data_IF_579844919961
#
_entry.id   IF_579844919961
#
_cell.length_a   1.000
_cell.length_b   1.000
_cell.length_c   1.000
_cell.angle_alpha   90.00
_cell.angle_beta   90.00
_cell.angle_gamma   90.00
#
_symmetry.space_group_name_H-M   'P 1'
#
loop_
_entity.id
_entity.type
_entity.pdbx_description
1 polymer ?
#
# COMPACT_ATOMS: atom_id res chain seq x y z
N UNK A 1 14.81 -37.45 -38.23
CA UNK A 1 15.51 -36.31 -37.61
C UNK A 1 15.39 -34.62 -36.65
N UNK A 2 15.03 -34.80 -35.79
CA UNK A 2 15.72 -34.67 -34.54
C UNK A 2 15.73 -32.63 -34.90
N UNK A 3 15.25 -32.19 -33.98
CA UNK A 3 15.80 -32.11 -32.16
C UNK A 3 14.42 -31.68 -31.61
N UNK A 4 14.79 -31.98 -30.07
CA UNK A 4 13.80 -31.62 -29.12
C UNK A 4 14.56 -30.94 -28.79
N UNK A 5 13.71 -30.26 -27.75
CA UNK A 5 13.91 -29.80 -26.01
C UNK A 5 15.53 -28.30 -25.95
N UNK A 6 14.66 -27.45 -25.30
CA UNK A 6 15.27 -26.74 -24.35
C UNK A 6 14.31 -26.06 -23.62
N UNK A 7 13.14 -27.00 -22.68
CA UNK A 7 13.72 -26.87 -20.88
C UNK A 7 13.26 -25.46 -20.72
N UNK A 8 12.15 -25.29 -19.98
CA UNK A 8 11.95 -25.10 -18.29
C UNK A 8 13.06 -23.87 -18.14
N UNK A 9 12.51 -22.99 -18.23
CA UNK A 9 13.09 -21.43 -17.84
C UNK A 9 12.30 -21.55 -16.68
N UNK A 10 12.67 -21.86 -14.86
CA UNK A 10 11.80 -21.68 -13.99
C UNK A 10 11.74 -20.60 -14.11
N UNK A 11 10.29 -20.55 -13.88
CA UNK A 11 9.53 -18.83 -13.24
C UNK A 11 11.05 -18.59 -11.79
N UNK A 12 11.55 -17.52 -11.85
CA UNK A 12 11.82 -17.31 -11.00
C UNK A 12 10.67 -16.66 -10.39
N UNK A 13 10.49 -17.35 -9.24
CA UNK A 13 8.77 -17.01 -8.49
C UNK A 13 9.99 -15.65 -7.60
N UNK A 14 9.66 -14.92 -8.08
CA UNK A 14 10.01 -13.45 -6.83
C UNK A 14 9.07 -13.39 -6.00
N UNK A 15 9.31 -13.86 -4.96
CA UNK A 15 8.59 -13.50 -3.32
C UNK A 15 8.44 -11.88 -3.32
N UNK A 16 7.50 -11.90 -3.57
CA UNK A 16 6.59 -10.59 -3.27
C UNK A 16 6.42 -10.94 -1.58
N UNK A 17 6.79 -9.83 -1.19
CA UNK A 17 6.52 -9.64 0.60
C UNK A 17 5.40 -8.80 0.59
N UNK A 18 4.05 -9.51 1.32
CA UNK A 18 2.79 -8.93 1.25
C UNK A 18 2.99 -8.22 2.30
N UNK A 19 2.36 -6.44 2.35
CA UNK A 19 2.89 -5.47 3.39
C UNK A 19 2.10 -5.17 3.87
N UNK A 20 1.55 -4.17 4.61
CA UNK A 20 0.49 -3.28 5.20
C UNK A 20 1.15 -2.09 5.79
N UNK A 21 0.69 -1.22 5.29
CA UNK A 21 1.29 0.85 5.34
C UNK A 21 0.08 1.42 6.25
N UNK A 22 -0.08 1.69 7.81
CA UNK A 22 -1.03 2.55 7.85
C UNK A 22 -0.81 4.20 7.10
N UNK A 23 -1.58 4.62 7.44
CA UNK A 23 -1.79 5.95 6.51
C UNK A 23 -2.70 7.02 7.99
N UNK A 24 -2.51 8.22 7.70
CA UNK A 24 -2.87 9.33 8.86
C UNK A 24 -2.93 10.63 8.54
N UNK A 25 -3.85 11.14 8.56
CA UNK A 25 -3.81 12.49 8.11
C UNK A 25 -4.99 13.28 8.84
N UNK A 26 -4.46 14.52 9.55
CA UNK A 26 -4.99 15.32 10.67
C UNK A 26 -4.80 16.68 9.89
N UNK A 27 -4.31 17.05 9.68
CA UNK A 27 -4.22 18.39 8.83
C UNK A 27 -4.72 19.10 7.25
N UNK A 28 -5.18 19.88 6.93
CA UNK A 28 -5.56 20.44 5.83
C UNK A 28 -6.68 19.61 5.40
N UNK A 29 -6.75 19.26 3.87
CA UNK A 29 -7.39 18.04 3.28
C UNK A 29 -7.07 17.03 3.41
N UNK A 30 -7.29 16.18 4.36
CA UNK A 30 -6.95 15.00 4.83
C UNK A 30 -7.33 13.98 3.91
N UNK A 31 -8.68 14.15 3.03
CA UNK A 31 -9.04 13.16 2.26
C UNK A 31 -8.38 12.90 1.22
N UNK A 32 -7.91 14.38 0.73
CA UNK A 32 -6.69 14.12 -0.52
C UNK A 32 -5.49 14.10 -0.30
N UNK A 33 -4.87 13.89 1.42
CA UNK A 33 -3.91 13.62 1.52
C UNK A 33 -3.84 12.07 1.12
N UNK A 34 -4.59 11.54 1.80
CA UNK A 34 -5.04 10.06 2.04
C UNK A 34 -4.96 9.59 0.73
N UNK A 35 -5.50 10.47 -0.46
CA UNK A 35 -5.92 10.36 -1.73
C UNK A 35 -4.56 10.19 -2.95
N UNK A 36 -3.51 11.22 -2.33
CA UNK A 36 -2.22 11.41 -2.83
C UNK A 36 -1.67 10.46 -2.29
N UNK A 37 -1.13 9.68 -0.94
CA UNK A 37 -0.48 8.58 -0.80
C UNK A 37 -0.80 7.51 -1.13
N UNK A 38 -2.06 7.31 -1.62
CA UNK A 38 -2.54 5.69 -2.26
C UNK A 38 -2.00 5.81 -3.65
N UNK A 39 -2.12 6.82 -4.30
CA UNK A 39 -1.39 6.90 -5.75
C UNK A 39 0.17 6.82 -5.62
N UNK A 40 0.37 7.41 -4.86
CA UNK A 40 2.05 7.47 -4.69
C UNK A 40 2.90 6.10 -4.17
N UNK A 41 2.22 5.17 -3.54
CA UNK A 41 1.77 3.77 -3.17
C UNK A 41 2.09 3.37 -4.41
N UNK A 42 0.85 3.63 -5.30
CA UNK A 42 0.63 2.59 -6.21
C UNK A 42 1.61 2.44 -7.40
N UNK A 43 1.90 3.55 -7.57
CA UNK A 43 3.20 4.02 -8.38
C UNK A 43 4.44 3.17 -8.09
N UNK A 44 4.74 2.53 -7.14
CA UNK A 44 5.67 1.90 -6.31
C UNK A 44 5.67 0.43 -5.82
N UNK A 45 4.37 0.04 -6.16
CA UNK A 45 3.64 -1.52 -5.51
C UNK A 45 3.43 -2.06 -6.39
N UNK A 46 2.51 -3.18 -6.06
CA UNK A 46 1.36 -4.31 -7.03
C UNK A 46 0.56 -4.47 -6.14
N UNK A 47 -0.72 -4.41 -6.39
CA UNK A 47 -1.72 -5.13 -6.05
C UNK A 47 -2.06 -3.68 -4.88
N UNK A 48 -2.36 -3.10 -4.47
CA UNK A 48 -2.42 -1.89 -4.04
C UNK A 48 -3.69 -2.00 -3.30
N UNK A 49 -4.23 -2.01 -2.39
CA UNK A 49 -5.72 -2.03 -1.69
C UNK A 49 -5.99 -1.24 -0.57
N UNK A 50 -6.72 0.30 -0.31
CA UNK A 50 -7.24 1.12 0.53
C UNK A 50 -8.16 -0.12 1.40
N UNK A 51 -8.29 0.18 2.67
CA UNK A 51 -9.05 -0.37 3.94
C UNK A 51 -10.26 0.87 4.00
N UNK A 52 -10.83 0.30 4.27
CA UNK A 52 -12.30 1.83 5.28
C UNK A 52 -11.73 3.01 5.47
N UNK A 53 -11.67 4.28 5.70
CA UNK A 53 -11.42 4.83 5.99
C UNK A 53 -12.27 5.42 7.55
N UNK A 54 -11.55 5.56 8.75
CA UNK A 54 -11.68 5.96 10.24
C UNK A 54 -11.68 7.27 10.49
N UNK A 55 -12.49 7.97 11.48
CA UNK A 55 -12.15 9.49 11.84
C UNK A 55 -11.68 8.97 13.12
N UNK A 56 -10.80 9.14 13.73
CA UNK A 56 -10.11 9.05 15.27
C UNK A 56 -9.60 10.33 15.65
N UNK A 57 -10.07 10.15 17.46
CA UNK A 57 -8.88 11.09 18.09
C UNK A 57 -8.08 10.96 17.98
N UNK A 58 -7.24 12.16 18.18
CA UNK A 58 -5.89 11.83 18.21
C UNK A 58 -5.22 11.51 19.89
N UNK A 59 -4.37 10.47 19.70
CA UNK A 59 -3.96 10.25 21.15
C UNK A 59 -2.82 11.02 21.43
N UNK A 60 -2.62 10.85 23.00
CA UNK A 60 -1.58 12.04 23.27
C UNK A 60 -1.65 12.91 23.75
N UNK A 61 -1.35 13.98 22.61
CA UNK A 61 -1.43 15.42 22.61
C UNK A 61 -2.67 15.92 21.82
N UNK A 62 -3.86 16.16 22.96
CA UNK A 62 -5.06 16.75 22.32
C UNK A 62 -5.77 18.47 21.62
N UNK A 63 -4.56 18.63 21.52
CA UNK A 63 -4.83 19.94 21.42
C UNK A 63 -4.90 20.00 19.29
N UNK A 64 -5.02 19.20 18.89
CA UNK A 64 -5.20 18.88 17.11
C UNK A 64 -5.79 18.56 16.90
N UNK A 65 -6.68 18.29 15.58
CA UNK A 65 -7.89 17.89 14.44
C UNK A 65 -7.58 16.33 14.66
N UNK A 66 -8.84 15.99 14.29
CA UNK A 66 -9.28 14.12 14.32
C UNK A 66 -8.28 14.14 13.68
N UNK A 67 -7.71 12.54 12.96
CA UNK A 67 -7.09 11.95 11.88
C UNK A 67 -8.09 11.09 11.39
N UNK A 68 -7.87 11.08 9.98
CA UNK A 68 -8.35 9.79 8.94
C UNK A 68 -7.00 8.90 8.77
N UNK A 69 -7.66 7.72 9.16
CA UNK A 69 -6.78 6.57 8.99
C UNK A 69 -7.38 5.63 8.42
N UNK A 70 -6.35 4.88 7.81
CA UNK A 70 -6.72 3.74 6.97
C UNK A 70 -5.41 3.00 6.59
N UNK A 71 -5.53 1.49 6.07
CA UNK A 71 -4.00 0.60 5.55
C UNK A 71 -4.24 0.28 4.66
N UNK A 72 -3.44 0.59 3.79
CA UNK A 72 -3.03 0.05 2.53
C UNK A 72 -2.52 -1.49 3.00
N UNK A 73 -2.49 -2.17 1.79
CA UNK A 73 -1.84 -3.64 1.52
C UNK A 73 -1.35 -3.38 0.82
N UNK A 74 0.18 -4.02 0.23
CA UNK A 74 0.72 -3.83 -0.47
C UNK A 74 1.63 -5.13 -1.00
N UNK A 75 2.24 -5.25 -2.74
CA UNK A 75 3.32 -6.13 -2.51
C UNK A 75 4.55 -5.47 -3.25
N UNK A 76 5.32 -5.56 -2.28
CA UNK A 76 6.91 -5.33 -2.97
C UNK A 76 8.11 -6.57 -2.91
N UNK A 77 8.75 -6.13 -4.01
CA UNK A 77 10.12 -6.96 -3.94
C UNK A 77 11.07 -6.55 -3.00
#
# INVERSE_FOLDING_TARGET
MEREHFRNLGSVIYMQTESYIGLGSNLGDRLANIARAVSAIQNITVNTTLSSLYETVPEGYEAQPPFINGVCRIWTR
#
